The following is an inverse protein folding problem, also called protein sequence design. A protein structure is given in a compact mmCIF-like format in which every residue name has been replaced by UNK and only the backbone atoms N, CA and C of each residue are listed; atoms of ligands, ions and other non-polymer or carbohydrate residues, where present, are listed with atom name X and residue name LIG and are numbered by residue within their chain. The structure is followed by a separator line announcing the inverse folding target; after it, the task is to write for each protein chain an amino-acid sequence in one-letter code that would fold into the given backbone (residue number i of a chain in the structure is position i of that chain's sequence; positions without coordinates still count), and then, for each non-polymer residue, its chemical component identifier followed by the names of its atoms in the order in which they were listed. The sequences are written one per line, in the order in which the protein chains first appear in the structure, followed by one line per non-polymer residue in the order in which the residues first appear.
data_IF_335199122056
#
_entry.id   IF_335199122056
#
_cell.length_a   1.000
_cell.length_b   1.000
_cell.length_c   1.000
_cell.angle_alpha   90.00
_cell.angle_beta   90.00
_cell.angle_gamma   90.00
#
_symmetry.space_group_name_H-M   'P 1'
#
loop_
_entity.id
_entity.type
_entity.pdbx_description
1 polymer ?
#
# COMPACT_ATOMS: atom_id res chain seq x y z
N UNK A 1 21.22 -12.56 2.99
CA UNK A 1 21.89 -11.60 3.05
C UNK A 1 21.14 -10.91 2.31
N UNK A 2 20.49 -9.55 3.35
CA UNK A 2 19.24 -8.68 2.37
C UNK A 2 20.16 -7.97 2.05
N UNK A 3 20.41 -7.51 0.16
CA UNK A 3 21.11 -6.92 -0.25
C UNK A 3 20.55 -5.37 -0.03
N UNK A 4 20.51 -4.21 0.35
CA UNK A 4 20.68 -3.23 0.60
C UNK A 4 20.22 -2.27 -1.19
N UNK A 5 19.01 -1.83 -1.32
CA UNK A 5 18.81 -1.45 -2.49
C UNK A 5 19.33 -0.43 -2.56
N UNK A 6 20.32 -0.32 -3.73
CA UNK A 6 21.15 0.98 -3.76
C UNK A 6 20.39 2.29 -4.67
N UNK A 7 19.04 2.22 -4.39
CA UNK A 7 17.84 2.68 -5.51
C UNK A 7 17.99 4.22 -4.83
N UNK A 8 18.37 5.41 -5.19
CA UNK A 8 17.59 6.63 -5.13
C UNK A 8 16.49 6.78 -4.48
N UNK A 9 15.72 7.85 -3.64
CA UNK A 9 14.29 8.07 -3.41
C UNK A 9 14.27 9.05 -4.86
N UNK A 10 13.07 8.56 -4.75
CA UNK A 10 12.15 8.92 -6.18
C UNK A 10 10.67 9.25 -6.00
N UNK A 11 9.84 10.22 -5.70
CA UNK A 11 8.39 10.58 -5.69
C UNK A 11 7.86 10.09 -7.22
N UNK A 12 6.60 9.17 -7.16
CA UNK A 12 6.05 8.73 -8.61
C UNK A 12 5.34 7.22 -9.00
N UNK A 13 4.82 6.84 -9.28
CA UNK A 13 4.22 5.74 -9.62
C UNK A 13 4.75 5.47 -10.96
N UNK A 14 4.22 4.48 -11.37
CA UNK A 14 4.29 3.43 -12.31
C UNK A 14 3.19 2.13 -12.69
N UNK A 15 2.31 1.90 -14.14
CA UNK A 15 1.48 1.28 -14.11
C UNK A 15 1.79 -0.05 -13.43
N UNK A 16 2.89 -0.77 -13.53
CA UNK A 16 3.43 -1.79 -13.16
C UNK A 16 3.13 -2.17 -11.29
N UNK A 17 3.27 -0.97 -10.95
CA UNK A 17 3.27 -0.93 -9.86
C UNK A 17 1.97 -1.55 -8.83
N UNK A 18 1.03 -0.74 -9.44
CA UNK A 18 -0.29 -1.81 -8.82
C UNK A 18 -0.32 -2.78 -9.36
N UNK A 19 -0.03 -3.66 -10.32
CA UNK A 19 0.02 -4.86 -10.83
C UNK A 19 0.73 -5.79 -9.78
N UNK A 20 1.94 -5.26 -10.03
CA UNK A 20 2.83 -6.17 -8.85
C UNK A 20 2.45 -6.07 -7.34
N UNK A 21 1.96 -4.92 -6.52
CA UNK A 21 1.56 -4.88 -5.49
C UNK A 21 0.13 -5.55 -5.54
N UNK A 22 -0.95 -5.51 -6.50
CA UNK A 22 -1.92 -6.69 -6.46
C UNK A 22 -1.83 -8.15 -6.71
N UNK A 23 -0.14 -8.46 -6.82
CA UNK A 23 0.11 -10.22 -7.52
C UNK A 23 0.29 -10.15 -6.01
N UNK A 24 1.15 -10.07 -5.20
CA UNK A 24 2.46 -9.86 -3.96
C UNK A 24 1.66 -9.54 -2.65
N UNK A 25 0.59 -8.40 -2.64
CA UNK A 25 0.63 -8.13 -1.34
C UNK A 25 -1.09 -8.92 -0.94
N UNK A 26 -0.95 -9.29 0.33
CA UNK A 26 -2.33 -10.11 1.00
C UNK A 26 -3.17 -9.12 2.14
N UNK A 27 -4.19 -9.54 2.57
CA UNK A 27 -4.89 -8.61 2.95
C UNK A 27 -5.46 -9.44 4.17
N UNK A 28 -5.71 -9.11 4.95
CA UNK A 28 -5.73 -9.62 6.68
C UNK A 28 -6.92 -8.43 6.79
N UNK A 29 -8.16 -8.71 7.50
CA UNK A 29 -9.22 -7.79 8.43
C UNK A 29 -9.47 -8.00 9.62
N UNK A 30 -9.43 -7.06 10.25
CA UNK A 30 -8.88 -6.61 12.23
C UNK A 30 -10.34 -6.79 12.06
N UNK A 31 -11.39 -6.41 11.67
CA UNK A 31 -12.86 -6.17 11.36
C UNK A 31 -13.31 -4.08 11.80
N UNK A 32 -12.23 -4.00 12.10
CA UNK A 32 -12.09 -1.98 12.08
C UNK A 32 -11.44 -1.49 11.04
N UNK A 33 -10.32 -2.40 10.92
CA UNK A 33 -9.00 -1.81 9.85
C UNK A 33 -8.52 -3.30 9.10
N UNK A 34 -8.42 -2.90 7.73
CA UNK A 34 -7.52 -3.51 6.52
C UNK A 34 -6.43 -4.12 6.53
N UNK A 35 -5.83 -4.81 6.80
CA UNK A 35 -3.97 -4.57 7.04
C UNK A 35 -3.68 -5.30 5.65
N UNK A 36 -2.82 -4.49 4.59
CA UNK A 36 -1.93 -5.13 3.40
C UNK A 36 -0.67 -5.03 3.30
N UNK A 37 -0.44 -6.16 3.77
CA UNK A 37 1.22 -6.40 3.84
C UNK A 37 1.74 -7.05 2.55
N UNK A 38 3.22 -6.88 2.30
CA UNK A 38 3.61 -7.41 0.96
C UNK A 38 4.88 -6.31 0.81
N UNK A 39 5.72 -6.36 -0.02
CA UNK A 39 7.11 -6.29 -0.84
C UNK A 39 6.70 -4.95 -1.54
N UNK A 40 7.36 -3.40 -1.18
CA UNK A 40 6.56 -2.65 -2.36
C UNK A 40 7.29 -2.60 -3.67
N UNK A 41 6.54 -2.72 -4.42
CA UNK A 41 6.40 -2.88 -5.73
C UNK A 41 7.87 -2.07 -6.49
N UNK A 42 8.47 -1.49 -6.10
CA UNK A 42 9.76 -0.88 -6.47
C UNK A 42 10.85 -1.11 -6.06
N UNK A 43 10.63 -1.01 -4.13
CA UNK A 43 12.55 -0.85 -3.37
C UNK A 43 12.23 -2.49 -3.04
N UNK A 44 11.32 -3.67 -3.01
CA UNK A 44 10.70 -4.73 -2.47
C UNK A 44 11.15 -4.95 -1.05
N UNK A 45 11.21 -3.91 -0.17
CA UNK A 45 11.24 -3.91 1.10
C UNK A 45 9.70 -4.33 1.42
N UNK A 46 9.74 -5.01 2.31
CA UNK A 46 8.72 -5.90 3.46
C UNK A 46 7.84 -4.48 3.69
N UNK A 47 6.45 -4.29 3.88
CA UNK A 47 6.08 -3.00 4.19
C UNK A 47 4.16 -3.67 4.70
N UNK A 48 3.86 -3.06 5.55
CA UNK A 48 2.30 -2.92 5.72
C UNK A 48 1.48 -1.38 5.53
N UNK A 49 0.60 -1.74 5.76
CA UNK A 49 -0.34 -0.32 5.23
C UNK A 49 -1.80 -0.98 5.57
N UNK A 50 -2.09 0.25 6.83
CA UNK A 50 -3.28 0.12 7.33
C UNK A 50 -4.23 0.79 6.85
N UNK A 51 -5.37 0.34 6.43
CA UNK A 51 -6.83 0.39 5.95
C UNK A 51 -7.85 0.63 6.89
N UNK A 52 -8.20 2.07 7.58
CA UNK A 52 -9.12 2.52 8.58
C UNK A 52 -10.46 2.07 8.56
N UNK A 53 -11.41 0.99 8.36
CA UNK A 53 -12.92 1.34 7.66
C UNK A 53 -13.92 2.05 7.92
N UNK A 54 -13.42 2.97 8.65
CA UNK A 54 -14.10 4.20 8.93
C UNK A 54 -14.22 5.15 7.76
N UNK A 55 -12.87 5.38 7.14
CA UNK A 55 -12.65 5.99 5.93
C UNK A 55 -13.38 5.00 4.62
N UNK A 56 -13.79 3.88 4.96
CA UNK A 56 -14.56 3.06 3.75
C UNK A 56 -16.03 2.88 4.02
N UNK A 57 -16.27 3.07 5.52
CA UNK A 57 -17.90 2.91 5.42
C UNK A 57 -18.45 3.82 4.44
N UNK A 58 -19.22 2.88 3.46
CA UNK A 58 -20.13 3.44 2.64
C UNK A 58 -21.87 3.32 3.38
N UNK A 59 -22.50 4.43 2.78
CA UNK A 59 -23.71 4.93 3.63
C UNK A 59 -24.33 3.31 4.53
N UNK A 60 -24.96 2.99 5.94
CA UNK A 60 -26.29 2.43 5.83
C UNK A 60 -26.99 1.64 4.94
N UNK A 61 -27.40 0.65 4.57
CA UNK A 61 -28.07 0.27 2.90
C UNK A 61 -27.34 0.16 1.50
N UNK A 62 -26.16 0.74 1.51
CA UNK A 62 -25.43 0.71 0.11
C UNK A 62 -24.94 -0.98 -0.04
N UNK A 63 -25.98 -1.33 -1.24
CA UNK A 63 -25.29 -2.19 -1.84
C UNK A 63 -24.07 -2.52 -2.21
N UNK A 64 -23.17 -3.37 -2.20
CA UNK A 64 -22.04 -3.86 -2.09
C UNK A 64 -21.09 -3.37 -3.26
N UNK A 65 -20.75 -2.23 -3.29
CA UNK A 65 -20.31 -1.18 -4.13
C UNK A 65 -19.16 -1.50 -5.17
N UNK A 66 -18.99 -0.66 -5.95
CA UNK A 66 -17.59 -0.85 -6.69
C UNK A 66 -16.09 -1.35 -5.66
N UNK A 67 -15.70 -1.90 -6.20
CA UNK A 67 -13.82 -1.79 -5.62
C UNK A 67 -13.64 -0.75 -5.17
N UNK A 68 -13.14 0.14 -4.00
CA UNK A 68 -12.83 1.36 -3.54
C UNK A 68 -11.41 0.96 -4.27
N UNK A 69 -11.19 2.54 -4.72
CA UNK A 69 -9.57 2.82 -4.90
C UNK A 69 -8.29 3.32 -3.75
N UNK A 70 -7.57 2.29 -2.92
CA UNK A 70 -6.98 2.78 -2.13
C UNK A 70 -5.60 3.40 -2.40
N UNK A 71 -5.30 4.43 -2.83
CA UNK A 71 -4.20 5.16 -2.50
C UNK A 71 -2.95 4.53 -1.66
N UNK A 72 -2.13 3.96 -2.06
CA UNK A 72 -0.69 3.22 -0.85
C UNK A 72 0.34 3.83 -1.58
N UNK A 73 1.46 4.01 -0.10
CA UNK A 73 2.58 4.41 -0.65
C UNK A 73 3.73 3.44 0.10
N UNK A 74 4.89 3.71 -0.16
CA UNK A 74 6.07 3.04 0.40
C UNK A 74 6.17 3.66 1.83
N UNK A 75 5.73 2.44 2.51
CA UNK A 75 6.12 2.53 4.40
C UNK A 75 7.06 2.46 4.79
N UNK A 76 8.17 1.39 4.01
CA UNK A 76 9.65 1.15 4.62
C UNK A 76 10.69 1.99 5.37
N UNK A 77 10.81 1.66 6.34
CA UNK A 77 11.56 2.76 7.60
C UNK A 77 12.69 2.84 6.87
N UNK A 78 13.42 2.23 5.51
CA UNK A 78 14.65 2.76 5.39
C UNK A 78 14.78 4.16 4.50
N UNK A 79 15.51 4.91 5.25
CA UNK A 79 16.32 6.17 4.42
C UNK A 79 16.84 5.80 3.02
N UNK A 80 16.30 6.43 2.00
CA UNK A 80 16.66 6.63 0.77
C UNK A 80 17.77 7.96 0.44
N UNK A 81 18.62 7.63 -0.60
CA UNK A 81 19.17 8.85 -0.85
C UNK A 81 18.82 9.60 -2.19
N UNK A 82 18.89 10.93 -1.31
CA UNK A 82 18.35 11.78 -1.74
C UNK A 82 16.32 12.52 -1.11
N UNK A 83 16.32 11.42 0.01
CA UNK A 83 14.94 11.38 0.31
C UNK A 83 14.83 12.83 1.09
N UNK A 84 13.32 13.57 1.45
CA UNK A 84 13.36 14.99 1.91
C UNK A 84 13.56 14.63 3.72
N UNK A 85 14.10 15.53 3.94
CA UNK A 85 14.86 15.38 5.46
C UNK A 85 13.24 15.00 5.75
N UNK A 86 13.45 13.85 6.94
CA UNK A 86 12.72 13.48 8.37
C UNK A 86 11.75 11.95 7.29
N UNK A 87 11.72 12.10 5.93
CA UNK A 87 11.05 11.16 5.45
C UNK A 87 11.92 9.95 5.27
N UNK A 88 10.94 8.54 5.52
CA UNK A 88 11.14 7.23 5.11
C UNK A 88 10.47 6.57 3.53
N UNK A 89 11.11 5.51 2.87
CA UNK A 89 10.41 5.09 2.28
C UNK A 89 11.09 5.23 0.88
N UNK A 90 10.78 4.98 -0.64
CA UNK A 90 11.38 5.09 -1.80
C UNK A 90 11.14 6.43 -2.44
N UNK A 91 10.02 7.17 -1.68
CA UNK A 91 8.92 7.23 -2.42
C UNK A 91 8.04 6.86 -3.93
N UNK A 92 7.79 5.36 -3.96
CA UNK A 92 7.01 4.84 -4.85
C UNK A 92 5.06 5.39 -4.20
N UNK A 93 4.71 5.16 -4.97
CA UNK A 93 2.81 5.59 -4.80
C UNK A 93 2.22 4.67 -6.09
N UNK A 94 0.79 4.11 -5.43
CA UNK A 94 -0.52 2.98 -6.28
C UNK A 94 -1.59 3.15 -5.73
N UNK A 95 -2.25 2.91 -6.32
CA UNK A 95 -3.63 2.23 -6.25
C UNK A 95 -4.10 0.88 -6.72
N UNK A 96 -4.50 0.19 -5.41
CA UNK A 96 -5.27 -0.76 -5.38
C UNK A 96 -6.60 -0.84 -5.34
N UNK A 97 -7.33 -1.69 -6.09
CA UNK A 97 -9.05 -1.54 -5.84
C UNK A 97 -9.48 -3.18 -4.85
N UNK A 98 -9.79 -2.77 -3.56
CA UNK A 98 -9.99 -3.40 -2.86
C UNK A 98 -11.50 -4.23 -2.93
N UNK A 99 -11.84 -5.37 -2.54
CA UNK A 99 -12.97 -5.90 -2.84
C UNK A 99 -14.04 -5.40 -1.36
N UNK A 100 -15.23 -4.98 -2.19
CA UNK A 100 -16.41 -4.51 -1.01
C UNK A 100 -16.11 -5.70 0.02
N UNK A 101 -16.38 -5.12 1.17
CA UNK A 101 -17.08 -6.37 2.02
C UNK A 101 -16.04 -7.24 2.61
N UNK A 102 -14.60 -6.86 2.59
CA UNK A 102 -13.55 -7.26 3.20
C UNK A 102 -13.64 -6.74 4.76
N UNK A 103 -14.42 -6.64 5.37
CA UNK A 103 -14.73 -6.23 6.53
C UNK A 103 -15.81 -7.41 7.11
N UNK A 104 -15.61 -8.85 7.42
CA UNK A 104 -16.56 -9.94 8.24
C UNK A 104 -17.15 -9.46 9.35
#
# INVERSE_FOLDING_TARGET
MSTTPSLPYRYGTEDQFAQRAAATFTLEDFGSALVLSGPCPRCGQPMDFTVVEELFRAAPGAAPGPAAPVVMYCTAETVYEGSPEGHTGCGAYWSLLLPSGAGG
#
